data_IF_753733162765
#
_entry.id   IF_753733162765
#
_cell.length_a   1.000
_cell.length_b   1.000
_cell.length_c   1.000
_cell.angle_alpha   90.00
_cell.angle_beta   90.00
_cell.angle_gamma   90.00
#
_symmetry.space_group_name_H-M   'P 1'
#
loop_
_entity.id
_entity.type
_entity.pdbx_description
1 polymer ?
#
# COMPACT_ATOMS: atom_id res chain seq x y z
N UNK A 1 18.10 24.05 -30.64
CA UNK A 1 17.81 22.77 -29.84
C UNK A 1 17.33 22.87 -28.29
N UNK A 2 16.74 22.44 -27.56
CA UNK A 2 16.98 22.18 -26.57
C UNK A 2 17.50 21.00 -26.07
N UNK A 3 18.38 20.75 -24.56
CA UNK A 3 18.47 19.92 -23.75
C UNK A 3 17.92 19.77 -22.24
N UNK A 4 17.42 18.57 -22.64
CA UNK A 4 16.67 17.96 -21.16
C UNK A 4 17.20 17.24 -20.47
N UNK A 5 17.54 17.36 -19.18
CA UNK A 5 18.33 16.78 -18.28
C UNK A 5 17.16 16.11 -16.84
N UNK A 6 16.98 14.83 -17.04
CA UNK A 6 16.25 14.30 -16.06
C UNK A 6 17.02 13.80 -14.91
N UNK A 7 16.17 12.58 -14.08
CA UNK A 7 16.38 12.48 -12.88
C UNK A 7 16.59 10.84 -12.90
N UNK A 8 15.96 10.12 -14.15
CA UNK A 8 16.32 8.56 -14.89
C UNK A 8 17.36 8.16 -14.64
N UNK A 9 17.94 7.15 -14.21
CA UNK A 9 19.36 6.26 -14.17
C UNK A 9 19.43 5.41 -15.04
N UNK A 10 19.88 4.82 -16.33
CA UNK A 10 19.55 3.63 -16.95
C UNK A 10 19.56 2.37 -16.72
N UNK A 11 20.68 2.21 -15.95
CA UNK A 11 20.71 1.08 -15.42
C UNK A 11 19.46 0.78 -14.30
N UNK A 12 19.02 1.44 -13.48
CA UNK A 12 18.07 1.57 -12.58
C UNK A 12 16.62 0.92 -13.15
N UNK A 13 16.73 1.92 -14.70
CA UNK A 13 15.70 2.07 -15.32
C UNK A 13 15.62 0.39 -15.75
N UNK A 14 16.20 -0.20 -16.45
CA UNK A 14 16.45 -1.57 -17.36
C UNK A 14 16.60 -2.93 -16.31
N UNK A 15 16.84 -2.66 -14.56
CA UNK A 15 16.38 -3.19 -13.61
C UNK A 15 15.03 -3.32 -13.46
N UNK A 16 14.51 -2.37 -13.30
CA UNK A 16 12.98 -2.34 -13.01
C UNK A 16 12.08 -2.91 -13.81
N UNK A 17 12.59 -2.51 -15.17
CA UNK A 17 12.02 -3.50 -16.24
C UNK A 17 11.88 -4.68 -16.23
N UNK A 18 13.33 -5.14 -15.70
CA UNK A 18 13.68 -6.99 -15.62
C UNK A 18 13.00 -7.17 -14.54
N UNK A 19 12.78 -6.81 -12.98
CA UNK A 19 12.03 -6.97 -12.29
C UNK A 19 10.59 -6.93 -12.50
N UNK A 20 9.72 -6.04 -12.98
CA UNK A 20 8.47 -6.32 -13.58
C UNK A 20 8.27 -7.60 -14.53
N UNK A 21 9.11 -7.84 -15.05
CA UNK A 21 9.07 -8.75 -16.46
C UNK A 21 9.38 -9.96 -15.34
N UNK A 22 10.21 -10.27 -14.38
CA UNK A 22 10.87 -11.34 -14.08
C UNK A 22 9.59 -11.90 -12.79
N UNK A 23 8.99 -10.63 -12.42
CA UNK A 23 7.79 -10.99 -11.13
C UNK A 23 6.48 -11.04 -11.13
N UNK A 24 6.60 -10.67 -12.36
CA UNK A 24 4.86 -10.19 -12.54
C UNK A 24 4.72 -10.67 -13.95
N UNK A 25 4.74 -10.11 -15.29
CA UNK A 25 4.39 -10.39 -16.68
C UNK A 25 5.04 -11.47 -17.07
N UNK A 26 6.32 -11.95 -16.59
CA UNK A 26 6.37 -13.80 -17.13
C UNK A 26 5.80 -14.68 -16.31
N UNK A 27 4.98 -14.00 -15.05
CA UNK A 27 4.35 -15.02 -14.40
C UNK A 27 2.64 -15.62 -14.73
N UNK A 28 1.89 -14.03 -15.54
CA UNK A 28 1.24 -14.21 -16.27
C UNK A 28 0.93 -15.21 -17.37
N UNK A 29 -0.45 -15.74 -17.47
CA UNK A 29 -0.95 -16.36 -18.40
C UNK A 29 -1.59 -15.75 -19.43
N UNK A 30 -2.14 -15.61 -20.69
CA UNK A 30 -3.73 -14.92 -21.45
C UNK A 30 -4.35 -16.40 -20.99
N UNK A 31 -4.15 -17.97 -20.88
CA UNK A 31 -5.15 -18.64 -20.10
C UNK A 31 -6.06 -18.58 -18.93
N UNK A 32 -5.26 -18.16 -18.22
CA UNK A 32 -5.67 -17.89 -16.59
C UNK A 32 -6.67 -16.49 -16.67
N UNK A 33 -7.97 -16.62 -16.36
CA UNK A 33 -9.05 -15.84 -16.49
C UNK A 33 -9.07 -14.51 -15.69
N UNK A 34 -7.77 -14.95 -14.23
CA UNK A 34 -7.40 -13.80 -13.22
C UNK A 34 -6.52 -12.62 -14.31
N UNK A 35 -5.58 -13.27 -15.08
CA UNK A 35 -4.58 -12.49 -15.38
C UNK A 35 -4.82 -11.59 -16.47
N UNK A 36 -6.15 -11.84 -17.35
CA UNK A 36 -5.92 -11.32 -18.59
C UNK A 36 -6.10 -9.38 -18.20
N UNK A 37 -6.28 -9.00 -17.50
CA UNK A 37 -6.17 -7.98 -16.99
C UNK A 37 -5.31 -7.16 -15.91
N UNK A 38 -4.07 -7.85 -15.70
CA UNK A 38 -3.22 -7.56 -15.21
C UNK A 38 -2.14 -6.67 -15.71
N UNK A 39 -2.25 -5.06 -15.56
CA UNK A 39 -1.28 -4.13 -15.62
C UNK A 39 -0.48 -3.44 -14.22
N UNK A 40 0.64 -3.21 -14.88
CA UNK A 40 1.43 -3.23 -13.69
C UNK A 40 1.90 -1.45 -13.78
N UNK A 41 1.90 -0.87 -12.93
CA UNK A 41 2.70 0.85 -12.37
C UNK A 41 3.43 0.66 -11.48
N UNK A 42 4.60 1.37 -11.39
CA UNK A 42 5.31 1.40 -10.46
C UNK A 42 6.65 2.82 -10.73
N UNK A 43 7.23 3.27 -9.88
CA UNK A 43 8.06 4.11 -9.42
C UNK A 43 9.32 4.13 -8.93
N UNK A 44 10.46 4.19 -9.06
CA UNK A 44 11.65 4.12 -8.16
C UNK A 44 12.29 5.34 -7.69
N UNK A 45 12.18 5.83 -6.23
CA UNK A 45 12.48 6.95 -6.10
C UNK A 45 13.12 6.96 -4.99
N UNK A 46 14.67 8.38 -4.69
CA UNK A 46 15.24 8.32 -3.47
C UNK A 46 14.61 8.76 -2.56
N UNK A 47 14.58 8.98 -1.27
CA UNK A 47 13.69 9.24 -0.74
C UNK A 47 13.93 10.26 -0.39
N UNK A 48 15.33 10.60 0.04
CA UNK A 48 15.75 11.64 0.59
C UNK A 48 15.71 13.08 -0.60
N UNK A 49 15.35 12.97 -1.50
CA UNK A 49 15.29 14.28 -2.47
C UNK A 49 14.40 13.71 -3.55
N UNK A 50 13.51 12.98 -3.35
CA UNK A 50 12.09 12.60 -4.30
C UNK A 50 12.54 12.18 -6.14
N UNK A 51 13.82 12.43 -6.44
CA UNK A 51 14.53 11.93 -7.53
C UNK A 51 13.33 10.78 -8.09
N UNK A 52 12.87 10.72 -8.74
CA UNK A 52 12.00 9.03 -10.00
C UNK A 52 13.62 9.38 -10.40
N UNK A 53 13.99 7.70 -10.12
CA UNK A 53 15.42 7.25 -10.69
C UNK A 53 15.01 6.30 -11.92
N UNK A 54 13.63 5.76 -11.51
CA UNK A 54 13.33 4.41 -12.34
C UNK A 54 11.48 4.72 -12.23
N UNK A 55 10.68 4.90 -13.85
CA UNK A 55 9.43 4.83 -13.78
C UNK A 55 9.14 3.72 -15.11
N UNK A 56 7.92 3.06 -14.76
CA UNK A 56 7.27 1.36 -15.36
C UNK A 56 5.65 2.03 -15.63
N UNK A 57 5.59 2.32 -16.32
CA UNK A 57 4.23 3.20 -16.89
C UNK A 57 3.18 1.88 -17.04
N UNK A 58 3.41 1.24 -17.82
CA UNK A 58 2.77 -0.12 -18.74
C UNK A 58 4.00 -0.72 -19.29
N UNK A 59 3.07 -1.82 -20.03
CA UNK A 59 3.83 -3.15 -21.27
C UNK A 59 4.38 -2.08 -22.49
N UNK A 60 3.51 -1.28 -23.34
CA UNK A 60 3.83 -0.70 -24.05
C UNK A 60 3.06 0.59 -24.30
N UNK A 61 3.40 1.80 -24.61
CA UNK A 61 3.12 3.04 -25.11
C UNK A 61 1.75 3.24 -25.55
N UNK A 62 2.46 2.38 -27.31
CA UNK A 62 1.19 2.46 -28.14
C UNK A 62 -0.05 1.13 -27.82
N UNK A 63 0.26 0.59 -26.65
CA UNK A 63 -0.76 -0.17 -26.64
C UNK A 63 -1.41 0.09 -25.22
N UNK A 64 -0.78 1.05 -24.73
CA UNK A 64 -1.55 1.72 -23.28
C UNK A 64 -0.78 2.93 -23.46
N UNK A 65 -1.29 3.91 -23.47
CA UNK A 65 -0.72 5.47 -23.52
C UNK A 65 -0.96 6.08 -22.00
N UNK A 66 -2.03 5.22 -21.14
CA UNK A 66 -2.33 6.23 -19.80
C UNK A 66 -0.82 5.24 -19.12
N UNK A 67 0.06 5.85 -18.51
CA UNK A 67 0.96 5.22 -17.53
C UNK A 67 0.16 4.79 -15.98
N UNK A 68 0.15 3.65 -15.68
CA UNK A 68 -0.13 3.46 -14.55
C UNK A 68 0.88 3.88 -13.12
N UNK A 69 1.94 3.97 -13.30
CA UNK A 69 3.06 4.65 -11.88
C UNK A 69 2.25 6.60 -11.72
N UNK A 70 1.28 6.78 -12.93
CA UNK A 70 0.98 8.26 -12.45
C UNK A 70 -0.34 8.79 -12.56
N UNK A 71 -1.40 7.85 -12.87
CA UNK A 71 -2.57 7.85 -12.94
C UNK A 71 -3.18 7.88 -10.84
N UNK A 72 -4.15 8.16 -10.81
CA UNK A 72 -4.26 8.60 -9.02
C UNK A 72 -6.01 8.29 -9.03
N UNK A 73 -6.38 6.84 -9.90
CA UNK A 73 -7.54 6.75 -9.75
C UNK A 73 -7.99 4.79 -9.16
N UNK A 74 -6.85 4.73 -8.51
CA UNK A 74 -6.69 3.51 -7.73
C UNK A 74 -6.69 4.10 -6.11
N UNK A 75 -7.55 2.95 -5.19
CA UNK A 75 -7.66 3.16 -4.25
C UNK A 75 -6.46 2.63 -3.22
N UNK A 76 -5.41 2.95 -2.59
CA UNK A 76 -4.30 2.65 -2.13
C UNK A 76 -4.27 1.49 -1.47
N UNK A 77 -5.60 1.14 -0.44
CA UNK A 77 -5.73 0.46 0.82
C UNK A 77 -5.09 0.52 1.77
N UNK A 78 -4.23 -1.11 2.63
CA UNK A 78 -4.05 -0.70 3.33
C UNK A 78 -2.55 -0.08 3.76
N UNK A 79 -1.96 0.60 2.11
CA UNK A 79 -0.26 0.87 2.15
C UNK A 79 -1.17 2.30 3.08
N UNK A 80 -2.22 2.99 3.26
CA UNK A 80 -2.48 4.08 3.97
C UNK A 80 -2.64 3.83 5.68
N UNK A 81 -2.38 2.63 6.01
CA UNK A 81 -2.25 1.87 7.60
C UNK A 81 -1.44 2.71 8.21
N UNK A 82 -0.27 2.73 7.74
CA UNK A 82 1.32 3.91 8.53
C UNK A 82 0.98 5.00 8.81
N UNK A 83 0.35 5.61 7.59
CA UNK A 83 -0.11 7.25 7.95
C UNK A 83 -1.07 7.16 9.06
N UNK A 84 -2.16 6.23 9.07
CA UNK A 84 -2.98 6.31 10.75
C UNK A 84 -2.28 6.25 11.84
N UNK A 85 -1.03 5.12 11.85
CA UNK A 85 -0.28 4.84 13.21
C UNK A 85 0.68 5.91 13.39
N UNK A 86 1.22 6.73 12.01
CA UNK A 86 2.13 7.68 12.26
C UNK A 86 1.54 8.94 12.67
N UNK A 87 0.01 8.89 12.40
CA UNK A 87 -0.43 9.88 12.78
C UNK A 87 -1.71 9.99 14.42
N UNK A 88 -1.17 8.62 14.56
CA UNK A 88 -1.41 8.03 16.51
C UNK A 88 -0.51 8.89 16.92
N UNK A 89 0.64 8.24 16.55
CA UNK A 89 2.10 8.93 17.45
C UNK A 89 2.52 10.18 17.50
N UNK A 90 2.54 10.56 16.58
CA UNK A 90 2.60 12.24 16.31
C UNK A 90 1.69 13.53 17.39
N UNK A 91 0.66 12.96 17.21
CA UNK A 91 -0.67 13.86 18.28
C UNK A 91 -0.57 13.13 19.21
N UNK A 92 -0.10 11.84 19.82
CA UNK A 92 -0.32 11.63 20.85
C UNK A 92 -1.58 10.88 21.49
N UNK A 93 -2.50 10.20 20.26
CA UNK A 93 -3.55 9.49 20.75
C UNK A 93 -3.59 8.36 21.70
N UNK A 94 -4.90 8.39 22.33
CA UNK A 94 -4.70 7.60 23.53
C UNK A 94 -5.70 6.39 22.40
N UNK A 95 -6.07 5.04 23.58
CA UNK A 95 -7.26 4.10 22.83
C UNK A 95 -8.39 4.95 24.16
N UNK A 96 -9.59 4.41 23.99
CA UNK A 96 -10.70 4.76 24.62
C UNK A 96 -10.50 4.82 26.21
N UNK A 97 -9.78 4.35 26.73
CA UNK A 97 -9.51 3.70 28.35
C UNK A 97 -8.25 4.90 28.83
N UNK A 98 -7.44 5.54 27.93
CA UNK A 98 -6.83 6.44 27.60
C UNK A 98 -5.21 6.09 27.74
N UNK A 99 -4.69 5.05 27.55
CA UNK A 99 -3.80 4.50 27.15
C UNK A 99 -3.14 4.68 25.91
N UNK A 100 -1.60 5.60 26.40
CA UNK A 100 -1.07 5.88 24.70
C UNK A 100 -0.43 4.63 24.43
N UNK A 101 -1.26 5.58 22.28
CA UNK A 101 -0.92 4.69 21.64
C UNK A 101 0.63 4.44 21.29
N UNK A 102 1.23 3.05 21.25
CA UNK A 102 2.56 3.08 20.81
C UNK A 102 2.47 1.42 20.31
N UNK A 103 3.54 0.86 19.51
CA UNK A 103 4.16 0.01 18.68
C UNK A 103 3.19 -1.16 19.90
N UNK A 104 3.58 -1.16 21.39
CA UNK A 104 3.84 -2.35 22.39
C UNK A 104 1.75 -2.53 22.77
N UNK A 105 1.22 -1.40 22.45
CA UNK A 105 -0.44 -1.24 22.84
C UNK A 105 -0.98 -2.28 21.93
N UNK A 106 -2.17 -2.72 22.80
CA UNK A 106 -2.41 -4.38 22.78
C UNK A 106 -4.12 -4.21 22.16
N UNK A 107 -4.17 -4.25 21.53
CA UNK A 107 -5.43 -4.46 20.96
C UNK A 107 -6.45 -5.76 20.45
N UNK A 108 -7.55 -5.73 20.78
CA UNK A 108 -8.42 -7.34 20.06
C UNK A 108 -8.75 -7.11 18.95
N UNK A 109 -7.72 -7.87 18.04
CA UNK A 109 -7.97 -7.96 16.07
C UNK A 109 -9.01 -8.84 15.75
N UNK A 110 -10.23 -9.06 16.31
CA UNK A 110 -10.99 -10.01 16.09
C UNK A 110 -11.62 -9.27 14.93
N UNK A 111 -12.40 -10.43 14.11
CA UNK A 111 -12.90 -9.95 13.32
C UNK A 111 -14.28 -8.73 13.10
N UNK A 112 -14.68 -8.23 12.21
CA UNK A 112 -15.58 -7.76 12.10
C UNK A 112 -16.21 -6.77 13.30
N UNK A 113 -14.94 -6.80 13.67
CA UNK A 113 -15.00 -5.72 15.23
C UNK A 113 -15.71 -4.68 15.09
N UNK A 114 -16.75 -3.91 15.59
CA UNK A 114 -17.06 -2.70 15.19
C UNK A 114 -16.85 -1.42 15.98
N UNK A 115 -16.37 -0.40 14.81
CA UNK A 115 -15.60 0.36 15.08
C UNK A 115 -16.25 1.52 16.07
N UNK A 116 -15.31 1.99 16.85
CA UNK A 116 -16.41 2.81 17.78
C UNK A 116 -16.18 4.10 17.63
N UNK A 117 -16.80 5.09 17.57
CA UNK A 117 -16.11 6.81 17.56
C UNK A 117 -16.85 7.54 18.64
N UNK A 118 -16.69 8.80 18.55
CA UNK A 118 -16.94 9.39 19.89
C UNK A 118 -18.49 9.45 20.17
N UNK A 119 -18.81 8.88 19.34
CA UNK A 119 -20.30 9.43 19.08
C UNK A 119 -21.21 7.71 19.62
N UNK A 120 -20.35 6.95 19.97
CA UNK A 120 -20.54 5.41 20.22
C UNK A 120 -20.18 4.39 18.86
N UNK A 121 -21.03 3.48 18.88
CA UNK A 121 -20.80 2.41 17.43
C UNK A 121 -21.37 3.12 16.43
N UNK A 122 -20.66 2.89 15.24
CA UNK A 122 -20.64 3.37 13.60
C UNK A 122 -21.24 2.25 12.98
N UNK A 123 -21.63 1.29 12.96
CA UNK A 123 -22.58 0.51 12.48
C UNK A 123 -21.18 -0.23 11.26
N UNK A 124 -20.40 0.41 11.40
CA UNK A 124 -19.03 -0.08 10.11
C UNK A 124 -18.08 -1.45 11.08
N UNK A 125 -18.19 -2.57 10.79
CA UNK A 125 -17.28 -3.47 10.76
C UNK A 125 -16.56 -4.21 10.14
N UNK A 126 -15.37 -3.48 9.43
CA UNK A 126 -14.49 -3.92 8.56
C UNK A 126 -13.84 -5.65 8.88
N UNK A 127 -13.90 -6.70 8.41
CA UNK A 127 -13.59 -7.97 7.85
C UNK A 127 -12.22 -7.76 7.74
N UNK A 128 -11.15 -8.15 8.23
CA UNK A 128 -9.77 -8.84 8.19
C UNK A 128 -9.89 -9.72 6.95
N UNK A 129 -8.70 -9.79 6.66
CA UNK A 129 -7.95 -10.80 5.43
C UNK A 129 -8.75 -11.82 5.77
N UNK A 130 -9.19 -12.24 4.71
CA UNK A 130 -9.39 -14.15 5.00
C UNK A 130 -10.39 -14.29 5.99
N UNK A 131 -11.41 -13.16 6.43
CA UNK A 131 -12.19 -13.38 7.64
C UNK A 131 -11.10 -13.74 9.36
N UNK A 132 -10.06 -13.46 9.19
CA UNK A 132 -8.92 -14.10 10.54
C UNK A 132 -9.46 -13.34 11.78
N UNK A 133 -9.61 -14.11 12.86
CA UNK A 133 -9.16 -13.95 14.21
C UNK A 133 -8.47 -13.47 14.96
N UNK A 134 -7.76 -12.58 14.60
CA UNK A 134 -5.92 -12.35 15.34
C UNK A 134 -6.12 -12.45 16.79
N UNK A 135 -6.80 -12.18 17.37
CA UNK A 135 -7.22 -12.17 19.22
C UNK A 135 -6.66 -10.80 19.47
N UNK A 136 -5.84 -10.94 21.16
CA UNK A 136 -5.46 -9.92 21.08
C UNK A 136 -4.06 -9.58 20.71
N UNK A 137 -3.79 -8.49 20.06
CA UNK A 137 -2.39 -8.19 19.13
C UNK A 137 -1.77 -7.13 19.43
N UNK A 138 -0.60 -6.68 19.37
CA UNK A 138 0.21 -5.53 19.27
C UNK A 138 0.25 -4.68 18.63
N UNK A 139 -0.21 -3.29 18.10
CA UNK A 139 -0.03 -2.46 17.17
C UNK A 139 0.84 -2.76 16.40
N UNK A 140 1.97 -3.31 16.84
CA UNK A 140 3.05 -3.62 15.87
C UNK A 140 2.77 -5.04 15.14
N UNK A 141 2.08 -5.79 16.06
CA UNK A 141 1.27 -6.86 15.39
C UNK A 141 0.54 -6.94 13.79
N UNK A 142 -0.40 -5.50 14.47
CA UNK A 142 -1.56 -6.01 13.71
C UNK A 142 -0.99 -4.77 11.95
N UNK A 143 -0.04 -4.28 12.42
CA UNK A 143 0.14 -2.99 11.17
C UNK A 143 1.36 -4.37 10.65
N UNK A 144 2.11 -5.10 11.12
CA UNK A 144 2.85 -5.91 9.86
C UNK A 144 2.07 -6.89 9.27
N UNK A 145 1.25 -7.31 10.13
CA UNK A 145 0.17 -8.50 9.37
C UNK A 145 -1.09 -7.78 8.81
N UNK A 146 -0.99 -6.53 8.38
CA UNK A 146 -1.96 -5.72 7.71
C UNK A 146 -3.75 -5.93 8.59
N UNK A 147 -3.74 -6.31 9.68
CA UNK A 147 -4.68 -6.60 10.34
C UNK A 147 -5.85 -5.27 10.70
N UNK A 148 -7.06 -5.24 9.48
CA UNK A 148 -8.17 -4.37 9.28
C UNK A 148 -8.92 -3.91 10.41
N UNK A 149 -9.15 -4.92 11.62
CA UNK A 149 -9.52 -4.49 13.10
C UNK A 149 -9.49 -3.62 13.84
N UNK A 150 -8.06 -3.38 13.87
CA UNK A 150 -7.50 -2.38 14.75
C UNK A 150 -6.48 -0.93 14.38
#
# INVERSE_FOLDING_TARGET
GYRITTTLDKAKQDAFVKAVDTNVTSRTSAERKADRNVRVGGASIVPATGKVVALYGGIDYTKQYVSNATRRDYQVGSIFKPFVLTSAVVNGSTTQDGERITPNTVYDGANKRMVVGPQGPTDYAPANEDDVDHGEITVRTATDESVNSV
#
